data_IF_631401141409
#
_entry.id   IF_631401141409
#
_cell.length_a   1.000
_cell.length_b   1.000
_cell.length_c   1.000
_cell.angle_alpha   90.00
_cell.angle_beta   90.00
_cell.angle_gamma   90.00
#
_symmetry.space_group_name_H-M   'P 1'
#
loop_
_entity.id
_entity.type
_entity.pdbx_description
1 polymer ?
#
# COMPACT_ATOMS: atom_id res chain seq x y z
N UNK A 1 -39.43 49.86 22.14
CA UNK A 1 -39.41 51.20 22.75
C UNK A 1 -38.37 50.68 23.59
N UNK A 2 -36.83 51.80 23.05
CA UNK A 2 -35.45 52.88 23.38
C UNK A 2 -34.34 51.12 24.09
N UNK A 3 -33.50 51.52 23.18
CA UNK A 3 -31.93 51.98 23.19
C UNK A 3 -31.74 52.12 24.59
N UNK A 4 -30.03 51.94 24.60
CA UNK A 4 -28.66 52.23 24.17
C UNK A 4 -27.85 51.57 24.61
N UNK A 5 -26.76 51.03 24.26
CA UNK A 5 -25.31 51.69 23.76
C UNK A 5 -24.47 52.38 24.78
N UNK A 6 -23.12 51.73 25.07
CA UNK A 6 -22.01 52.46 24.36
C UNK A 6 -20.50 51.61 24.36
N UNK A 7 -20.06 52.11 23.40
CA UNK A 7 -18.28 51.81 23.14
C UNK A 7 -17.62 52.42 23.71
N UNK A 8 -16.18 51.95 23.85
CA UNK A 8 -15.40 52.51 23.65
C UNK A 8 -13.50 52.31 23.19
N UNK A 9 -13.26 53.33 22.48
CA UNK A 9 -12.29 53.13 21.38
C UNK A 9 -10.96 52.77 21.92
N UNK A 10 -10.23 52.50 20.92
CA UNK A 10 -8.74 53.04 20.50
C UNK A 10 -7.56 53.86 21.33
N UNK A 11 -6.74 53.10 21.22
CA UNK A 11 -5.48 54.10 21.33
C UNK A 11 -4.10 53.63 20.49
N UNK A 12 -3.69 54.14 19.43
CA UNK A 12 -2.37 53.06 18.35
C UNK A 12 -1.01 54.14 18.77
N UNK A 13 0.01 53.49 18.97
CA UNK A 13 1.36 53.85 18.58
C UNK A 13 2.36 53.11 17.82
N UNK A 14 2.71 52.94 16.82
CA UNK A 14 3.81 53.87 15.88
C UNK A 14 4.92 52.54 15.64
N UNK A 15 5.39 52.73 14.60
CA UNK A 15 6.80 52.20 14.02
C UNK A 15 7.79 53.13 14.29
N UNK A 16 9.35 52.85 14.35
CA UNK A 16 9.90 52.88 12.95
C UNK A 16 10.63 52.08 11.81
N UNK A 17 10.78 52.64 10.63
CA UNK A 17 11.25 52.13 9.46
C UNK A 17 12.96 52.12 9.89
N UNK A 18 13.58 51.21 8.71
CA UNK A 18 14.94 51.53 7.54
C UNK A 18 15.19 50.60 6.82
N UNK A 19 15.02 50.37 5.94
CA UNK A 19 15.43 51.08 4.48
C UNK A 19 17.09 50.37 4.18
N UNK A 20 16.22 50.00 2.93
CA UNK A 20 17.25 49.65 2.14
C UNK A 20 18.87 49.56 1.78
N UNK A 21 19.79 49.07 1.20
CA UNK A 21 20.51 48.71 0.33
C UNK A 21 20.88 47.35 0.01
N UNK A 22 21.18 47.46 -1.18
CA UNK A 22 21.06 47.08 -2.71
C UNK A 22 22.60 46.14 -3.12
N UNK A 23 22.52 45.21 -4.07
CA UNK A 23 23.27 44.21 -4.55
C UNK A 23 24.84 45.04 -4.78
N UNK A 24 25.75 43.95 -5.47
CA UNK A 24 26.30 44.43 -6.71
C UNK A 24 26.95 42.94 -7.53
N UNK A 25 26.83 42.82 -8.07
CA UNK A 25 26.96 42.03 -9.50
C UNK A 25 28.68 42.05 -9.55
N UNK A 26 29.16 40.51 -9.85
CA UNK A 26 30.25 40.57 -10.88
C UNK A 26 30.69 39.20 -11.73
N UNK A 27 30.91 39.54 -12.79
CA UNK A 27 31.45 38.69 -13.95
C UNK A 27 32.51 38.37 -14.08
N UNK A 28 32.25 37.62 -15.06
CA UNK A 28 33.49 36.62 -15.59
C UNK A 28 34.50 35.41 -14.88
N UNK A 29 34.79 34.75 -15.52
CA UNK A 29 34.73 33.89 -17.24
C UNK A 29 35.26 32.19 -16.89
N UNK A 30 35.15 31.23 -17.94
CA UNK A 30 35.37 30.29 -17.89
C UNK A 30 36.63 29.74 -18.49
N UNK A 31 36.88 28.26 -17.86
CA UNK A 31 37.51 27.42 -18.92
C UNK A 31 37.26 25.80 -19.08
N UNK A 32 37.27 25.33 -20.41
CA UNK A 32 38.21 24.89 -21.16
C UNK A 32 38.61 23.33 -20.96
N UNK A 33 37.56 22.80 -22.45
CA UNK A 33 37.82 21.54 -22.35
C UNK A 33 39.39 20.89 -22.27
N UNK A 34 40.12 19.34 -22.25
CA UNK A 34 39.36 18.89 -23.68
C UNK A 34 39.06 17.04 -23.30
N UNK A 35 38.59 16.25 -24.52
CA UNK A 35 38.04 15.80 -24.59
C UNK A 35 39.80 14.57 -24.89
N UNK A 36 39.60 12.98 -24.01
CA UNK A 36 39.87 11.73 -24.65
C UNK A 36 38.86 10.91 -25.35
N UNK A 37 38.79 10.71 -26.56
CA UNK A 37 38.86 9.74 -27.61
C UNK A 37 39.99 8.48 -27.65
N UNK A 38 39.28 7.22 -26.97
CA UNK A 38 40.13 6.11 -27.19
C UNK A 38 38.96 5.12 -27.94
N UNK A 39 39.06 4.69 -29.51
CA UNK A 39 39.11 3.81 -30.07
C UNK A 39 39.58 2.87 -30.09
N UNK A 40 39.20 1.29 -29.60
CA UNK A 40 40.12 0.46 -30.21
C UNK A 40 39.11 -0.69 -31.22
N UNK A 41 39.87 -1.15 -32.00
CA UNK A 41 39.91 -1.88 -33.08
C UNK A 41 40.08 -3.28 -32.65
N UNK A 42 39.48 -4.24 -32.92
CA UNK A 42 39.74 -5.73 -32.92
C UNK A 42 38.78 -6.45 -33.30
N UNK A 43 38.83 -6.81 -34.68
CA UNK A 43 37.81 -7.86 -35.33
C UNK A 43 38.69 -9.06 -35.70
N UNK A 44 38.47 -10.56 -36.13
CA UNK A 44 37.52 -11.09 -36.29
C UNK A 44 38.02 -12.50 -35.47
N UNK A 45 37.18 -13.84 -35.15
CA UNK A 45 37.31 -15.13 -35.71
C UNK A 45 35.75 -15.67 -36.30
N UNK A 46 36.20 -15.67 -37.28
CA UNK A 46 35.19 -16.65 -38.50
C UNK A 46 34.51 -17.64 -37.52
N UNK A 47 33.42 -17.83 -37.78
CA UNK A 47 32.75 -19.19 -37.88
C UNK A 47 31.48 -19.14 -38.91
N UNK A 48 31.61 -20.34 -39.77
CA UNK A 48 30.81 -20.39 -41.15
C UNK A 48 29.53 -21.21 -40.81
N UNK A 49 28.07 -20.62 -41.34
CA UNK A 49 27.01 -20.79 -41.46
C UNK A 49 27.04 -21.89 -42.71
N UNK A 50 26.27 -23.25 -42.45
CA UNK A 50 26.26 -24.53 -43.46
C UNK A 50 24.63 -24.42 -43.23
N UNK A 51 24.20 -24.02 -44.37
CA UNK A 51 22.84 -23.88 -45.26
C UNK A 51 21.94 -25.11 -45.16
N UNK A 52 20.74 -25.03 -44.34
CA UNK A 52 19.66 -25.95 -44.52
C UNK A 52 18.61 -26.20 -45.78
N UNK A 53 19.00 -27.03 -46.34
CA UNK A 53 17.84 -27.54 -47.32
C UNK A 53 17.35 -28.75 -46.85
N UNK A 54 16.31 -29.44 -47.03
CA UNK A 54 15.19 -30.36 -47.21
C UNK A 54 14.16 -30.20 -47.06
N UNK A 55 12.69 -29.75 -48.07
CA UNK A 55 11.75 -29.58 -47.90
C UNK A 55 11.06 -31.05 -48.03
N UNK A 56 9.48 -31.07 -47.72
CA UNK A 56 8.83 -32.82 -47.08
C UNK A 56 8.37 -33.43 -48.49
N UNK A 57 8.07 -34.27 -47.78
CA UNK A 57 6.63 -35.35 -48.83
C UNK A 57 6.25 -36.38 -47.82
N UNK A 58 4.72 -36.30 -47.61
CA UNK A 58 3.60 -37.15 -47.69
C UNK A 58 4.12 -38.79 -47.53
N UNK A 59 2.86 -39.42 -46.54
CA UNK A 59 2.30 -40.15 -46.62
C UNK A 59 1.30 -40.88 -45.45
N UNK A 60 0.64 -41.16 -44.86
CA UNK A 60 -1.31 -41.34 -44.93
C UNK A 60 -1.27 -42.93 -44.12
N UNK A 61 -2.11 -42.65 -43.62
CA UNK A 61 -3.01 -43.92 -43.01
C UNK A 61 -2.36 -44.77 -41.18
N UNK A 62 -3.31 -44.70 -40.76
CA UNK A 62 -3.71 -45.95 -40.00
C UNK A 62 -3.99 -45.75 -38.34
N UNK A 63 -5.68 -45.81 -37.97
CA UNK A 63 -5.86 -46.24 -36.73
C UNK A 63 -5.08 -46.52 -35.69
N UNK A 64 -5.67 -45.91 -34.18
CA UNK A 64 -5.53 -46.60 -33.03
C UNK A 64 -5.38 -45.17 -31.63
N UNK A 65 -6.65 -46.00 -31.46
CA UNK A 65 -6.84 -45.40 -29.85
C UNK A 65 -5.56 -45.73 -29.10
N UNK A 66 -5.55 -44.77 -28.38
CA UNK A 66 -4.81 -45.17 -26.71
C UNK A 66 -4.22 -44.45 -25.39
N UNK A 67 -4.87 -43.90 -24.97
CA UNK A 67 -4.44 -42.72 -23.64
C UNK A 67 -2.99 -42.40 -23.68
N UNK A 68 -2.92 -41.09 -23.05
CA UNK A 68 -1.34 -40.86 -22.82
C UNK A 68 -1.61 -39.21 -22.36
N UNK A 69 -2.09 -38.76 -21.54
CA UNK A 69 -1.89 -37.19 -20.75
C UNK A 69 -0.25 -37.04 -20.26
N UNK A 70 0.15 -36.25 -21.24
CA UNK A 70 2.01 -35.81 -20.94
C UNK A 70 1.61 -34.82 -20.14
N UNK A 71 1.12 -35.02 -18.59
CA UNK A 71 1.49 -34.47 -17.52
C UNK A 71 2.87 -33.95 -17.43
N UNK A 72 2.94 -32.38 -18.13
CA UNK A 72 4.58 -31.70 -17.77
C UNK A 72 4.01 -31.24 -15.85
N UNK A 73 3.89 -32.19 -15.36
CA UNK A 73 4.01 -31.98 -13.83
C UNK A 73 5.41 -31.36 -13.58
N UNK A 74 5.60 -30.01 -14.06
CA UNK A 74 6.51 -29.44 -13.13
C UNK A 74 6.02 -29.46 -11.56
N UNK A 75 6.73 -30.08 -10.90
CA UNK A 75 6.67 -30.48 -9.72
C UNK A 75 6.82 -29.20 -8.70
N UNK A 76 6.06 -28.29 -8.45
CA UNK A 76 5.89 -27.67 -7.44
C UNK A 76 6.20 -27.98 -6.21
N UNK A 77 7.38 -28.06 -5.91
CA UNK A 77 8.16 -28.41 -4.42
C UNK A 77 7.43 -26.90 -3.91
N UNK A 78 6.17 -27.06 -3.43
CA UNK A 78 5.87 -25.93 -2.28
C UNK A 78 6.96 -25.96 -1.29
N UNK A 79 8.10 -24.57 -1.95
CA UNK A 79 9.01 -24.41 -0.78
C UNK A 79 8.26 -23.55 0.19
N UNK A 80 8.08 -24.43 1.38
CA UNK A 80 7.36 -23.73 2.51
C UNK A 80 8.29 -22.40 3.03
N UNK A 81 8.35 -20.97 1.74
CA UNK A 81 8.85 -20.47 2.49
C UNK A 81 8.37 -19.46 3.71
N UNK A 82 9.07 -19.76 4.90
CA UNK A 82 8.84 -18.81 5.96
C UNK A 82 8.88 -17.30 5.84
N UNK A 83 7.90 -16.41 5.08
CA UNK A 83 8.22 -15.00 5.57
C UNK A 83 7.99 -14.31 6.55
N UNK A 84 8.49 -13.52 7.34
CA UNK A 84 9.07 -12.80 8.45
C UNK A 84 8.47 -11.42 8.60
N UNK A 85 7.07 -11.14 9.12
CA UNK A 85 6.63 -9.56 8.80
C UNK A 85 6.81 -9.24 10.09
N UNK A 86 7.74 -8.07 9.98
CA UNK A 86 8.06 -6.78 11.32
C UNK A 86 7.40 -5.85 11.41
N UNK A 87 6.61 -5.22 12.16
CA UNK A 87 6.02 -4.12 12.14
C UNK A 87 7.07 -2.78 12.60
N UNK A 88 7.08 -1.86 12.08
CA UNK A 88 7.86 -0.48 12.39
C UNK A 88 6.99 0.56 12.27
N UNK A 89 6.88 1.27 13.45
CA UNK A 89 6.02 2.21 13.99
C UNK A 89 6.51 3.27 13.23
N UNK A 90 5.96 4.36 12.34
CA UNK A 90 6.85 5.34 12.27
C UNK A 90 5.71 6.75 12.35
N UNK A 91 6.19 7.91 12.02
CA UNK A 91 5.60 8.90 12.53
C UNK A 91 5.01 9.28 13.47
N UNK A 92 3.67 9.81 13.64
CA UNK A 92 2.69 9.51 14.92
C UNK A 92 1.83 7.75 15.06
N UNK A 93 1.20 7.18 13.96
CA UNK A 93 0.33 6.88 13.90
C UNK A 93 0.42 5.48 12.35
N UNK A 94 1.73 5.96 11.79
CA UNK A 94 1.77 4.80 10.58
C UNK A 94 2.77 3.31 11.52
N UNK A 95 2.28 2.55 9.97
CA UNK A 95 2.87 1.73 10.14
C UNK A 95 3.71 1.03 8.83
N UNK A 96 5.20 0.76 8.84
CA UNK A 96 5.97 -0.41 7.44
C UNK A 96 5.89 -1.37 8.45
N UNK A 97 5.68 -2.29 7.06
CA UNK A 97 6.39 -3.32 7.40
C UNK A 97 7.60 -4.05 6.82
N UNK A 98 7.99 -4.44 7.69
CA UNK A 98 9.83 -5.18 6.94
C UNK A 98 9.60 -6.54 6.47
N UNK A 99 9.41 -7.31 5.47
CA UNK A 99 9.25 -8.16 5.10
C UNK A 99 10.54 -8.88 4.92
N UNK A 100 11.17 -9.98 5.95
CA UNK A 100 12.27 -11.03 5.91
C UNK A 100 11.68 -12.32 4.96
N UNK A 101 12.67 -12.80 4.12
CA UNK A 101 12.35 -13.59 3.70
C UNK A 101 13.42 -14.77 3.75
N UNK A 102 13.23 -15.60 5.07
CA UNK A 102 14.21 -16.78 5.80
C UNK A 102 15.29 -17.70 4.86
N UNK A 103 14.74 -17.99 3.75
CA UNK A 103 15.58 -19.03 3.60
C UNK A 103 16.83 -18.17 2.40
N UNK A 104 15.92 -16.83 1.88
CA UNK A 104 16.91 -15.90 0.84
C UNK A 104 17.69 -14.85 1.05
N UNK A 105 17.50 -14.52 2.28
CA UNK A 105 17.69 -13.59 3.14
C UNK A 105 17.30 -12.13 2.37
N UNK A 106 16.12 -12.10 1.39
CA UNK A 106 15.86 -10.99 0.66
C UNK A 106 14.83 -10.09 1.98
N UNK A 107 15.09 -8.91 1.64
CA UNK A 107 14.45 -8.04 2.38
C UNK A 107 13.61 -7.07 1.78
N UNK A 108 12.23 -6.93 2.32
CA UNK A 108 11.49 -5.68 1.61
C UNK A 108 10.83 -5.15 2.56
N UNK A 109 10.55 -3.99 2.40
CA UNK A 109 9.80 -2.74 3.39
C UNK A 109 8.39 -2.48 2.32
N UNK A 110 7.39 -2.46 2.88
CA UNK A 110 5.58 -1.84 2.70
C UNK A 110 6.25 -0.77 2.88
N UNK A 111 5.54 0.80 2.53
CA UNK A 111 5.01 1.81 3.40
C UNK A 111 6.19 2.71 3.78
N UNK A 112 7.68 2.73 3.24
CA UNK A 112 8.61 3.18 4.62
C UNK A 112 7.91 5.19 4.47
N UNK A 113 7.43 5.21 5.85
CA UNK A 113 6.98 6.52 5.94
C UNK A 113 8.43 7.43 5.59
N UNK A 114 9.56 7.07 6.68
CA UNK A 114 10.67 7.85 7.05
C UNK A 114 11.44 6.77 6.90
N UNK A 115 12.86 6.99 6.56
CA UNK A 115 13.80 5.81 6.34
C UNK A 115 14.47 5.45 7.50
N UNK A 116 15.10 6.41 8.31
CA UNK A 116 15.71 6.20 9.90
C UNK A 116 14.98 5.36 10.71
N UNK A 117 13.57 4.34 10.65
CA UNK A 117 13.45 3.84 11.60
C UNK A 117 13.46 2.50 10.67
N UNK A 118 13.33 2.56 9.22
CA UNK A 118 13.77 1.40 8.59
C UNK A 118 14.99 0.73 8.92
N UNK A 119 16.11 2.03 8.53
CA UNK A 119 17.54 1.80 8.90
C UNK A 119 17.66 1.55 10.09
N UNK A 120 17.32 1.51 11.10
CA UNK A 120 17.62 1.44 12.28
C UNK A 120 17.11 0.12 12.66
N UNK A 121 15.45 -0.62 11.92
CA UNK A 121 15.71 -2.41 11.96
C UNK A 121 16.50 -2.82 11.24
N UNK A 122 16.61 -2.96 9.87
CA UNK A 122 17.60 -3.93 9.15
C UNK A 122 18.89 -3.33 9.52
N UNK A 123 19.33 -2.41 10.94
CA UNK A 123 20.92 -2.66 10.95
C UNK A 123 21.23 -3.67 12.40
N UNK A 124 20.08 -3.54 12.90
CA UNK A 124 20.05 -4.10 14.30
C UNK A 124 20.26 -6.14 13.67
N UNK A 125 19.64 -6.07 12.25
CA UNK A 125 19.99 -7.69 12.16
C UNK A 125 20.71 -7.62 11.04
N UNK A 126 21.93 -6.66 10.75
CA UNK A 126 22.77 -6.51 10.09
C UNK A 126 22.27 -7.04 8.51
N UNK A 127 21.12 -6.76 7.74
CA UNK A 127 20.50 -6.73 7.09
C UNK A 127 20.57 -6.16 5.56
N UNK A 128 20.43 -6.02 4.63
CA UNK A 128 20.28 -5.57 3.46
C UNK A 128 19.31 -5.20 2.56
N UNK A 129 18.51 -3.90 2.35
CA UNK A 129 16.98 -3.97 1.69
C UNK A 129 17.09 -4.11 0.11
N UNK A 130 15.95 -5.33 -0.14
CA UNK A 130 16.41 -5.59 -1.84
C UNK A 130 14.85 -4.80 -2.32
N UNK A 131 13.96 -4.46 -1.37
CA UNK A 131 12.60 -4.00 -2.25
C UNK A 131 11.93 -2.89 -1.17
N UNK A 132 11.18 -1.75 -2.02
CA UNK A 132 10.17 -1.13 -1.60
C UNK A 132 9.39 -1.26 -2.49
N UNK A 133 7.87 -1.50 -1.09
CA UNK A 133 6.67 -1.76 -1.75
C UNK A 133 5.67 -0.40 -1.54
N UNK A 134 5.36 0.45 -2.36
CA UNK A 134 4.79 1.31 -1.58
C UNK A 134 3.09 0.90 -2.40
N UNK A 135 1.76 0.94 -1.25
CA UNK A 135 0.36 0.91 -1.85
C UNK A 135 -0.26 2.07 -2.06
N UNK A 136 0.32 3.02 -1.90
CA UNK A 136 -0.33 4.20 -2.67
C UNK A 136 1.13 5.62 -2.38
N UNK A 137 0.51 6.77 -3.33
CA UNK A 137 1.74 7.95 -3.29
C UNK A 137 1.64 8.91 -2.26
N UNK A 138 0.96 9.06 -1.24
CA UNK A 138 1.06 9.84 -0.06
C UNK A 138 2.30 9.60 0.43
N UNK A 139 2.71 10.55 1.14
CA UNK A 139 3.87 11.16 1.77
C UNK A 139 4.55 10.39 2.69
N UNK A 140 3.31 9.76 3.82
CA UNK A 140 3.66 9.00 4.98
C UNK A 140 3.21 7.42 4.71
N UNK A 141 3.40 7.27 3.41
CA UNK A 141 3.84 5.60 2.92
C UNK A 141 4.96 6.23 1.89
N UNK A 142 5.37 7.07 1.35
CA UNK A 142 6.21 7.16 0.55
C UNK A 142 7.54 7.96 0.76
N UNK A 143 7.53 8.54 1.68
CA UNK A 143 8.72 9.86 2.23
C UNK A 143 9.91 9.15 2.42
N UNK A 144 10.32 7.90 2.83
CA UNK A 144 11.71 6.91 3.18
C UNK A 144 11.91 6.82 1.49
N UNK A 145 11.20 6.46 0.71
CA UNK A 145 11.76 5.66 -0.35
C UNK A 145 12.73 6.06 -1.17
N UNK A 146 13.17 7.23 -1.45
CA UNK A 146 14.38 8.59 -2.29
C UNK A 146 15.47 7.43 -1.03
N UNK A 147 15.97 8.02 0.31
CA UNK A 147 16.84 8.20 1.28
C UNK A 147 17.22 6.63 1.28
N UNK A 148 16.02 5.57 1.25
CA UNK A 148 16.66 3.88 1.31
C UNK A 148 16.91 3.14 -0.12
N UNK A 149 16.23 3.56 -1.00
CA UNK A 149 16.71 3.20 -2.37
C UNK A 149 18.13 3.61 -2.74
N UNK A 150 18.66 4.99 -2.23
CA UNK A 150 20.23 5.71 -2.52
C UNK A 150 20.95 4.92 -1.50
N UNK A 151 20.53 4.49 -0.56
CA UNK A 151 21.76 3.78 1.08
C UNK A 151 21.76 2.62 0.05
N UNK A 152 20.43 1.38 -0.11
CA UNK A 152 20.71 0.24 0.00
C UNK A 152 20.96 -0.35 -1.31
N UNK A 153 20.38 0.22 -2.29
CA UNK A 153 20.23 0.38 -4.11
C UNK A 153 18.89 -0.55 -3.91
N UNK A 154 18.05 -0.65 -3.12
CA UNK A 154 16.38 -1.29 -3.44
C UNK A 154 15.74 -0.64 -4.54
N UNK A 155 15.07 -1.96 -5.19
CA UNK A 155 13.85 -1.00 -6.02
C UNK A 155 12.71 -0.79 -5.51
N UNK A 156 12.10 -0.07 -6.01
CA UNK A 156 10.74 0.65 -5.60
C UNK A 156 9.84 0.02 -5.87
N UNK A 157 8.61 -0.18 -5.65
CA UNK A 157 7.52 -1.06 -6.52
C UNK A 157 6.43 -0.10 -6.05
N UNK A 158 5.42 -0.05 -7.16
CA UNK A 158 4.21 0.61 -7.00
C UNK A 158 3.02 -0.04 -8.07
N UNK A 159 2.02 1.21 -8.37
CA UNK A 159 0.80 0.38 -9.01
C UNK A 159 1.35 1.49 -10.16
N UNK A 160 1.12 0.93 -11.35
CA UNK A 160 1.21 1.50 -12.45
C UNK A 160 0.60 3.09 -12.87
N UNK A 161 -0.93 2.93 -12.20
CA UNK A 161 -1.49 4.64 -12.00
C UNK A 161 -0.95 5.49 -11.39
N UNK A 162 -0.02 5.25 -10.91
CA UNK A 162 1.00 6.28 -9.45
C UNK A 162 2.49 6.17 -9.84
N UNK A 163 2.98 5.54 -11.20
CA UNK A 163 4.17 5.73 -11.51
C UNK A 163 5.31 7.13 -11.75
N UNK A 164 4.49 8.33 -11.88
CA UNK A 164 4.68 9.62 -11.66
C UNK A 164 4.55 10.60 -10.36
N UNK A 165 3.44 9.35 -9.58
CA UNK A 165 3.22 9.87 -8.17
C UNK A 165 4.61 9.41 -6.90
N UNK A 166 4.76 7.81 -7.46
CA UNK A 166 5.51 7.08 -6.61
C UNK A 166 7.07 7.93 -6.55
N UNK A 167 7.80 8.19 -5.58
CA UNK A 167 9.26 8.74 -5.64
C UNK A 167 10.18 7.28 -6.05
N UNK A 168 10.84 7.70 -7.37
CA UNK A 168 12.02 6.50 -7.19
C UNK A 168 11.15 5.11 -7.89
N UNK A 169 10.09 5.12 -8.07
CA UNK A 169 9.74 3.58 -8.76
C UNK A 169 10.53 2.93 -9.60
N UNK A 170 10.58 2.06 -9.47
CA UNK A 170 11.78 1.15 -10.61
C UNK A 170 10.21 0.08 -11.17
N UNK A 171 9.90 -0.24 -10.21
CA UNK A 171 8.88 -1.66 -11.02
C UNK A 171 7.66 -1.20 -10.83
N UNK A 172 6.71 -1.28 -11.94
CA UNK A 172 5.34 -0.86 -11.81
C UNK A 172 4.16 -2.25 -11.84
N UNK A 173 3.17 -2.42 -11.47
CA UNK A 173 2.37 -3.45 -11.30
C UNK A 173 1.04 -2.91 -11.58
N UNK A 174 0.26 -3.59 -12.13
CA UNK A 174 -1.35 -3.56 -12.35
C UNK A 174 -2.12 -4.38 -11.61
N UNK A 175 -3.82 -4.37 -12.01
CA UNK A 175 -4.45 -5.40 -11.09
C UNK A 175 -4.35 -6.92 -12.11
N UNK A 176 -4.31 -7.53 -11.04
CA UNK A 176 -4.14 -9.40 -11.23
C UNK A 176 -2.41 -9.28 -11.56
N UNK A 177 -1.65 -8.39 -11.79
CA UNK A 177 0.16 -8.93 -11.45
C UNK A 177 0.25 -9.98 -10.54
N UNK A 178 0.54 -10.80 -11.11
CA UNK A 178 1.82 -11.46 -10.15
C UNK A 178 2.94 -11.13 -9.97
N UNK A 179 3.33 -10.85 -8.94
CA UNK A 179 4.72 -10.67 -8.58
C UNK A 179 5.63 -11.54 -7.79
N UNK A 180 6.70 -11.29 -7.57
CA UNK A 180 7.87 -12.76 -7.40
C UNK A 180 8.40 -11.95 -6.09
N UNK A 181 8.59 -12.20 -4.61
CA UNK A 181 8.94 -11.55 -3.71
C UNK A 181 9.88 -13.05 -2.93
N UNK A 182 11.32 -13.08 -3.76
CA UNK A 182 11.95 -14.45 -3.26
C UNK A 182 11.31 -15.86 -3.14
N UNK A 183 10.10 -15.90 -4.25
CA UNK A 183 9.47 -17.39 -4.30
C UNK A 183 8.22 -17.25 -3.66
N UNK A 184 7.95 -15.95 -2.83
CA UNK A 184 6.55 -15.94 -2.16
C UNK A 184 5.96 -15.23 -3.54
N UNK A 185 4.45 -15.90 -3.77
CA UNK A 185 3.57 -15.14 -4.76
C UNK A 185 2.96 -14.30 -4.35
N UNK A 186 3.04 -12.57 -4.92
CA UNK A 186 2.30 -11.58 -4.70
C UNK A 186 1.40 -10.71 -5.51
N UNK A 187 0.19 -11.24 -5.11
CA UNK A 187 -1.18 -10.96 -5.64
C UNK A 187 -1.16 -9.33 -6.03
N UNK A 188 -1.62 -8.82 -6.71
CA UNK A 188 -2.03 -7.16 -6.61
C UNK A 188 -3.22 -7.20 -7.32
N UNK A 189 -3.97 -6.20 -5.95
CA UNK A 189 -4.95 -6.13 -6.39
C UNK A 189 -5.23 -4.54 -6.43
N UNK A 190 -5.67 -3.75 -7.47
CA UNK A 190 -5.94 -2.63 -7.39
C UNK A 190 -7.35 -2.15 -6.99
N UNK A 191 -7.08 -1.35 -5.35
CA UNK A 191 -7.87 -0.56 -4.67
C UNK A 191 -8.42 0.96 -4.87
N UNK A 192 -9.17 1.20 -5.48
CA UNK A 192 -8.95 3.00 -5.71
C UNK A 192 -10.31 2.86 -5.17
N UNK A 193 -9.97 4.22 -3.80
CA UNK A 193 -11.23 4.86 -3.08
C UNK A 193 -10.32 5.86 -2.18
N UNK A 194 -9.88 5.83 -1.56
CA UNK A 194 -8.28 6.44 -0.80
C UNK A 194 -7.71 7.44 -1.79
N UNK A 195 -7.25 6.63 -2.39
CA UNK A 195 -6.56 7.41 -3.49
C UNK A 195 -6.82 6.82 -5.14
N UNK A 196 -6.90 7.42 -6.22
CA UNK A 196 -7.09 6.51 -7.55
C UNK A 196 -6.26 5.77 -7.77
N UNK A 197 -4.94 5.99 -7.39
CA UNK A 197 -3.85 4.56 -7.96
C UNK A 197 -3.54 3.44 -6.85
N UNK A 198 -4.19 3.42 -5.93
CA UNK A 198 -4.28 2.44 -4.87
C UNK A 198 -4.06 1.34 -5.20
N UNK A 199 -3.23 0.58 -4.47
CA UNK A 199 -2.77 -1.13 -4.50
C UNK A 199 -2.94 -1.65 -3.42
N UNK A 200 -3.11 -3.08 -2.76
CA UNK A 200 -2.91 -3.45 -1.73
C UNK A 200 -2.21 -4.94 -2.62
N UNK A 201 -1.27 -5.58 -1.96
CA UNK A 201 -0.11 -6.78 -1.92
C UNK A 201 -0.69 -8.03 -1.24
N UNK A 202 -0.98 -8.90 -1.84
CA UNK A 202 -1.67 -10.59 -0.91
C UNK A 202 -0.46 -11.13 -1.55
N UNK A 203 -0.16 -11.58 -0.09
CA UNK A 203 1.00 -12.55 0.10
C UNK A 203 0.63 -14.31 -0.19
N UNK A 204 -0.48 -14.71 -0.86
CA UNK A 204 -1.21 -15.82 -0.63
C UNK A 204 -0.60 -16.91 0.23
N UNK A 205 1.09 -17.62 0.06
CA UNK A 205 1.42 -18.43 0.44
C UNK A 205 1.76 -18.40 2.27
N UNK A 206 1.62 -16.79 2.35
CA UNK A 206 1.87 -16.28 4.30
C UNK A 206 0.40 -15.81 4.59
N UNK A 207 -1.01 -16.33 3.78
CA UNK A 207 -2.12 -15.32 4.37
C UNK A 207 -1.73 -14.13 4.65
N UNK A 208 -1.63 -12.91 4.26
CA UNK A 208 -1.46 -11.82 4.94
C UNK A 208 -1.44 -11.29 3.79
N UNK A 209 -2.29 -9.81 3.60
CA UNK A 209 -2.53 -8.91 2.88
C UNK A 209 -1.90 -7.18 3.22
N UNK A 210 -1.73 -6.27 2.60
CA UNK A 210 -0.97 -5.39 2.82
C UNK A 210 -2.39 -4.32 1.97
N UNK A 211 -2.87 -3.51 2.96
CA UNK A 211 -4.12 -3.30 2.26
C UNK A 211 -3.57 -1.43 2.39
N UNK A 212 -2.87 -0.79 3.04
CA UNK A 212 -2.43 0.72 3.51
C UNK A 212 -3.57 1.14 3.90
N UNK A 213 -4.22 2.28 2.79
CA UNK A 213 -5.30 2.78 3.42
C UNK A 213 -6.67 2.88 2.92
N UNK A 214 -6.71 1.47 2.16
CA UNK A 214 -8.10 1.53 1.70
C UNK A 214 -8.77 0.54 2.95
N UNK A 215 -8.42 -0.62 3.89
CA UNK A 215 -9.44 -1.37 4.67
C UNK A 215 -7.93 -1.06 5.93
N UNK A 216 -8.92 -0.43 7.07
CA UNK A 216 -8.31 -0.25 8.67
C UNK A 216 -9.24 -1.37 9.16
N UNK A 217 -8.32 -2.13 10.44
CA UNK A 217 -8.68 -2.49 11.56
C UNK A 217 -10.36 -1.29 11.92
N UNK A 218 -11.28 -1.67 11.73
CA UNK A 218 -12.52 -1.12 11.95
C UNK A 218 -13.15 -0.21 11.02
N UNK A 219 -12.40 0.33 10.11
CA UNK A 219 -12.89 1.30 9.14
C UNK A 219 -12.55 0.93 7.85
N UNK A 220 -12.65 1.80 6.46
CA UNK A 220 -12.15 2.04 5.65
C UNK A 220 -11.48 3.31 5.52
N UNK A 221 -10.36 3.70 4.43
CA UNK A 221 -9.59 5.00 4.06
C UNK A 221 -10.64 6.38 4.07
N UNK A 222 -10.54 7.46 3.95
CA UNK A 222 -11.04 8.56 4.10
C UNK A 222 -11.06 8.70 2.24
N UNK A 223 -11.88 9.26 1.48
CA UNK A 223 -12.49 9.16 -0.05
C UNK A 223 -11.71 10.40 -0.67
N UNK A 224 -10.09 10.57 -0.48
CA UNK A 224 -9.74 11.62 -1.22
C UNK A 224 -9.52 11.87 -2.77
N UNK A 225 -9.79 10.82 -3.23
CA UNK A 225 -9.73 11.03 -4.68
C UNK A 225 -10.80 9.84 -5.71
N UNK A 226 -11.29 9.24 -4.90
CA UNK A 226 -12.14 8.03 -5.27
C UNK A 226 -13.59 7.82 -4.72
N UNK A 227 -14.30 7.50 -5.27
CA UNK A 227 -16.15 7.18 -5.49
C UNK A 227 -15.97 6.56 -3.90
N UNK A 228 -17.63 6.42 -3.41
CA UNK A 228 -18.06 5.28 -2.90
C UNK A 228 -18.01 4.00 -3.01
N UNK A 229 -18.49 4.16 -4.62
CA UNK A 229 -18.66 2.80 -5.45
C UNK A 229 -17.22 2.08 -5.49
N UNK A 230 -16.58 2.65 -5.46
CA UNK A 230 -15.04 2.67 -5.92
C UNK A 230 -14.41 1.60 -4.60
N UNK A 231 -14.61 2.09 -3.72
CA UNK A 231 -14.07 1.98 -2.24
C UNK A 231 -15.39 0.40 -1.67
N UNK A 232 -15.63 0.78 -1.61
CA UNK A 232 -16.92 -0.26 -1.82
C UNK A 232 -16.27 -1.85 -2.41
N UNK A 233 -16.22 -1.60 -3.82
CA UNK A 233 -15.87 -2.46 -4.84
C UNK A 233 -14.16 -2.94 -4.44
N UNK A 234 -13.43 -2.09 -3.81
CA UNK A 234 -12.41 -2.41 -3.32
C UNK A 234 -12.71 -3.02 -2.22
N UNK A 235 -13.20 -3.44 -1.13
CA UNK A 235 -13.52 -3.74 0.25
C UNK A 235 -14.11 -5.50 -0.35
N UNK A 236 -15.20 -5.43 -1.28
CA UNK A 236 -15.51 -6.45 -1.52
C UNK A 236 -14.03 -7.36 -2.52
N UNK A 237 -13.38 -6.58 -3.18
CA UNK A 237 -12.38 -7.83 -3.43
C UNK A 237 -11.11 -8.13 -2.32
N UNK A 238 -10.77 -6.94 -1.29
CA UNK A 238 -10.34 -7.76 -0.22
C UNK A 238 -11.11 -9.28 0.51
N UNK A 239 -12.27 -8.83 1.15
CA UNK A 239 -13.09 -9.51 1.76
C UNK A 239 -13.65 -11.24 0.97
N UNK A 240 -13.34 -11.14 -0.02
CA UNK A 240 -13.33 -12.10 -0.82
C UNK A 240 -11.85 -13.25 -0.46
N UNK A 241 -11.11 -13.02 -0.26
CA UNK A 241 -9.73 -13.41 0.21
C UNK A 241 -10.13 -14.80 1.27
N UNK A 242 -9.40 -15.22 1.79
CA UNK A 242 -10.17 -16.49 2.85
C UNK A 242 -10.08 -15.36 4.23
N UNK A 243 -10.85 -15.97 5.06
CA UNK A 243 -11.08 -15.46 6.93
C UNK A 243 -9.87 -15.41 7.53
N UNK A 244 -9.13 -16.20 7.23
CA UNK A 244 -7.87 -16.47 7.82
C UNK A 244 -6.71 -15.42 8.06
N UNK A 245 -6.98 -15.06 6.57
CA UNK A 245 -6.13 -13.57 6.11
C UNK A 245 -6.02 -12.84 6.74
N UNK A 246 -4.61 -12.11 7.50
CA UNK A 246 -3.99 -11.77 8.19
C UNK A 246 -3.87 -10.10 7.55
N UNK A 247 -4.44 -9.05 7.86
CA UNK A 247 -4.59 -7.65 7.17
C UNK A 247 -3.81 -6.90 7.98
N UNK A 248 -2.83 -6.21 7.32
CA UNK A 248 -1.55 -5.37 7.95
C UNK A 248 -1.77 -3.54 7.21
N UNK A 249 -2.54 -2.90 8.04
CA UNK A 249 -3.31 -1.44 7.17
C UNK A 249 -2.10 -0.50 7.42
N UNK A 250 -2.04 0.83 6.98
CA UNK A 250 -1.50 1.49 7.10
C UNK A 250 -1.05 1.99 8.41
N UNK A 251 -2.28 2.41 9.16
CA UNK A 251 -2.41 3.35 10.69
C UNK A 251 -3.07 2.60 11.69
N UNK A 252 -2.04 2.94 13.29
CA UNK A 252 -3.04 2.45 14.03
C UNK A 252 -3.83 3.23 14.49
N UNK A 253 -5.09 3.16 13.68
CA UNK A 253 -6.78 3.95 14.02
C UNK A 253 -7.55 2.99 14.64
N UNK A 254 -7.24 1.55 15.02
CA UNK A 254 -8.44 1.01 15.67
C UNK A 254 -9.16 1.55 17.00
N UNK A 255 -8.45 2.37 17.73
CA UNK A 255 -9.35 3.09 19.04
C UNK A 255 -10.43 3.71 18.76
N UNK A 256 -10.40 4.96 17.64
CA UNK A 256 -10.44 6.19 17.34
C UNK A 256 -11.78 5.04 16.49
N UNK A 257 -11.36 3.58 15.65
CA UNK A 257 -12.67 3.53 14.56
C UNK A 257 -13.45 2.53 15.39
N UNK A 258 -12.82 1.96 16.76
CA UNK A 258 -13.81 1.28 17.51
C UNK A 258 -14.90 1.90 18.14
N UNK A 259 -14.45 3.13 18.57
CA UNK A 259 -15.45 4.14 19.14
C UNK A 259 -16.58 4.60 18.08
N UNK A 260 -16.45 4.97 16.70
CA UNK A 260 -17.36 5.13 15.73
C UNK A 260 -18.13 3.76 15.59
N UNK A 261 -17.51 2.56 15.58
CA UNK A 261 -18.14 1.47 14.75
C UNK A 261 -19.22 0.82 16.28
N UNK A 262 -19.04 0.90 17.57
CA UNK A 262 -19.61 0.97 18.74
C UNK A 262 -20.95 2.50 18.97
N UNK A 263 -21.19 3.63 18.13
CA UNK A 263 -21.65 3.88 18.12
C UNK A 263 -22.79 3.60 16.65
N UNK A 264 -22.86 2.74 16.29
CA UNK A 264 -23.80 2.76 14.83
C UNK A 264 -23.89 1.67 15.05
N UNK A 265 -23.41 0.67 15.38
CA UNK A 265 -23.94 -0.92 16.22
C UNK A 265 -23.59 -1.13 17.56
N UNK A 266 -24.20 -0.50 18.61
CA UNK A 266 -23.78 -1.07 20.12
C UNK A 266 -24.40 -2.24 20.33
N UNK A 267 -25.11 -2.89 19.54
CA UNK A 267 -25.56 -4.63 19.91
C UNK A 267 -24.68 -5.36 20.02
N UNK A 268 -24.05 -5.05 18.60
CA UNK A 268 -22.85 -6.05 18.00
C UNK A 268 -21.66 -6.54 19.26
N UNK A 269 -22.28 -7.94 19.66
CA UNK A 269 -20.91 -8.34 20.82
C UNK A 269 -19.35 -8.32 20.80
N UNK A 270 -19.14 -9.49 19.24
CA UNK A 270 -18.31 -9.74 18.79
C UNK A 270 -17.18 -7.95 18.37
N UNK A 271 -17.92 -7.24 17.72
CA UNK A 271 -17.50 -5.55 17.74
C UNK A 271 -17.12 -5.07 19.88
N UNK A 272 -17.89 -4.97 20.74
CA UNK A 272 -17.80 -4.84 21.97
C UNK A 272 -16.20 -5.65 22.54
N UNK A 273 -16.56 -6.30 22.20
CA UNK A 273 -14.97 -7.68 22.71
C UNK A 273 -13.50 -6.70 21.92
N UNK A 274 -13.83 -6.36 20.72
CA UNK A 274 -12.79 -6.39 19.92
C UNK A 274 -12.66 -5.35 20.27
N UNK A 275 -13.52 -3.94 20.51
CA UNK A 275 -13.41 -2.64 20.90
C UNK A 275 -12.26 -2.48 22.34
N UNK A 276 -12.93 -3.84 23.08
CA UNK A 276 -12.30 -4.01 24.52
C UNK A 276 -11.34 -4.18 24.54
N UNK A 277 -10.61 -5.50 23.39
CA UNK A 277 -9.31 -6.04 23.60
C UNK A 277 -8.44 -4.83 22.75
N UNK A 278 -8.61 -4.24 21.58
CA UNK A 278 -8.24 -2.70 21.40
C UNK A 278 -7.66 -1.60 22.12
N UNK A 279 -8.79 -1.71 23.28
CA UNK A 279 -8.30 -0.57 24.52
C UNK A 279 -7.23 -1.25 25.28
N UNK A 280 -7.41 -2.17 25.72
CA UNK A 280 -6.14 -3.38 26.16
C UNK A 280 -4.72 -2.78 25.83
N UNK A 281 -4.59 -3.37 24.54
CA UNK A 281 -3.10 -3.22 23.68
C UNK A 281 -2.92 -2.29 23.82
N UNK A 282 -3.83 -0.85 23.00
CA UNK A 282 -3.39 0.49 23.02
C UNK A 282 -3.02 0.84 24.71
N UNK A 283 -3.69 0.61 25.83
CA UNK A 283 -3.53 1.08 27.24
C UNK A 283 -2.19 0.26 27.57
N UNK A 284 -1.11 -1.07 27.19
CA UNK A 284 -0.46 -1.38 26.70
C UNK A 284 1.24 -0.69 25.98
N UNK A 285 0.29 0.44 25.07
CA UNK A 285 1.08 1.03 23.95
C UNK A 285 1.65 -0.72 22.55
N UNK A 286 0.59 -1.53 23.07
CA UNK A 286 1.08 -2.66 21.80
C UNK A 286 -0.11 -2.36 20.48
N UNK A 287 0.69 -2.86 19.71
CA UNK A 287 -0.17 -2.51 18.48
C UNK A 287 -1.17 -3.20 17.96
N UNK A 288 -2.70 -2.81 17.48
CA UNK A 288 -3.89 -3.61 16.92
C UNK A 288 -3.63 -4.46 15.95
N UNK A 289 -2.77 -4.21 15.00
CA UNK A 289 -2.27 -5.31 13.98
C UNK A 289 -1.66 -6.29 13.95
N UNK A 290 -1.84 -7.81 13.71
CA UNK A 290 -2.81 -7.35 12.11
C UNK A 290 -4.16 -7.87 12.85
N UNK A 291 -5.08 -7.30 12.38
CA UNK A 291 -6.31 -8.26 12.09
C UNK A 291 -6.42 -9.49 11.63
N UNK A 292 -7.71 -10.16 11.06
CA UNK A 292 -7.54 -10.93 9.91
C UNK A 292 -9.40 -10.65 9.29
N UNK A 293 -9.59 -10.83 8.10
CA UNK A 293 -10.54 -10.38 7.55
C UNK A 293 -12.11 -11.08 8.03
N UNK A 294 -12.33 -12.64 8.80
CA UNK A 294 -13.08 -13.07 9.16
C UNK A 294 -13.85 -11.74 10.26
N UNK A 295 -12.76 -11.22 11.34
CA UNK A 295 -13.27 -10.57 12.07
C UNK A 295 -13.25 -9.12 11.99
N UNK A 296 -12.93 -8.77 10.77
CA UNK A 296 -13.33 -6.98 10.01
C UNK A 296 -14.45 -7.26 9.90
N UNK A 297 -15.03 -8.88 8.56
CA UNK A 297 -16.47 -8.96 8.12
C UNK A 297 -17.61 -8.94 9.43
N UNK A 298 -17.30 -9.51 10.83
CA UNK A 298 -17.89 -9.43 12.27
C UNK A 298 -18.55 -7.95 12.10
N UNK A 299 -17.17 -7.09 12.21
CA UNK A 299 -17.14 -5.92 13.19
C UNK A 299 -17.18 -4.70 12.56
N UNK A 300 -16.46 -4.54 11.32
CA UNK A 300 -16.16 -3.14 10.62
C UNK A 300 -17.14 -3.11 9.95
N UNK A 301 -18.21 -1.66 10.33
CA UNK A 301 -19.29 -0.94 9.93
C UNK A 301 -19.28 -0.89 8.11
N UNK A 302 -17.92 -0.71 7.55
CA UNK A 302 -17.73 -0.64 6.18
C UNK A 302 -17.93 -2.24 5.18
N UNK A 303 -17.75 -2.90 6.07
CA UNK A 303 -18.11 -4.57 5.45
C UNK A 303 -19.40 -4.92 6.26
N UNK A 304 -20.34 -4.17 6.81
CA UNK A 304 -21.62 -4.17 6.95
C UNK A 304 -22.83 -3.69 6.73
N UNK A 305 -22.59 -3.08 5.17
CA UNK A 305 -23.43 -2.26 4.87
C UNK A 305 -25.11 -2.99 4.35
N UNK A 306 -25.38 -3.92 4.86
CA UNK A 306 -26.58 -4.53 4.83
C UNK A 306 -27.31 -4.77 6.23
N UNK A 307 -26.38 -4.51 6.75
CA UNK A 307 -26.96 -5.17 8.76
C UNK A 307 -27.95 -3.67 9.06
N UNK A 308 -29.03 -4.41 9.37
CA UNK A 308 -30.38 -3.58 9.97
C UNK A 308 -29.79 -2.60 10.98
N UNK A 309 -29.26 -2.76 11.81
CA UNK A 309 -28.85 -2.10 13.12
C UNK A 309 -28.29 -0.87 12.80
N UNK A 310 -27.17 -0.94 11.96
CA UNK A 310 -26.21 0.67 11.24
C UNK A 310 -27.28 1.21 10.53
N UNK A 311 -28.08 0.82 9.36
CA UNK A 311 -28.94 1.36 8.76
C UNK A 311 -29.89 1.68 9.47
N UNK A 312 -30.86 1.28 10.65
CA UNK A 312 -31.68 2.55 11.59
C UNK A 312 -30.99 3.20 12.79
N UNK A 313 -29.61 2.91 12.89
CA UNK A 313 -28.61 4.00 13.58
C UNK A 313 -28.41 5.25 12.96
N UNK A 314 -28.09 4.70 11.76
CA UNK A 314 -27.66 6.27 10.83
C UNK A 314 -29.03 6.47 9.73
N UNK A 315 -30.09 6.32 10.12
CA UNK A 315 -31.75 6.55 9.33
C UNK A 315 -31.49 6.30 7.98
N UNK A 316 -30.61 5.23 7.47
CA UNK A 316 -30.77 4.97 6.07
C UNK A 316 -31.46 4.21 5.49
N UNK A 317 -32.25 4.99 4.17
CA UNK A 317 -33.14 4.32 3.83
C UNK A 317 -32.85 2.49 3.25
N UNK A 318 -34.33 1.41 3.07
CA UNK A 318 -33.81 0.21 2.88
C UNK A 318 -33.20 0.21 1.43
N UNK A 319 -33.99 1.00 0.51
CA UNK A 319 -33.89 1.11 -1.38
C UNK A 319 -32.17 1.67 -1.34
N UNK A 320 -31.84 2.13 -0.33
CA UNK A 320 -30.15 2.28 -0.79
C UNK A 320 -29.28 0.98 -0.99
N UNK A 321 -28.44 0.86 -2.05
CA UNK A 321 -27.36 0.35 -2.57
C UNK A 321 -26.23 0.13 -1.62
N UNK A 322 -25.24 -0.39 -1.70
CA UNK A 322 -24.96 -1.07 -0.24
C UNK A 322 -23.42 0.33 -0.97
N UNK A 323 -23.20 0.84 -1.47
CA UNK A 323 -22.13 1.50 -1.76
C UNK A 323 -22.63 3.29 -1.21
N UNK A 324 -23.91 2.83 -1.65
CA UNK A 324 -24.66 4.68 -1.02
C UNK A 324 -24.86 4.34 0.58
N UNK A 325 -25.09 2.80 0.77
CA UNK A 325 -24.96 2.93 2.64
C UNK A 325 -23.37 2.93 2.95
N UNK A 326 -22.54 2.65 2.31
CA UNK A 326 -20.89 2.93 2.35
C UNK A 326 -20.76 4.76 2.99
N UNK A 327 -21.33 5.36 1.70
CA UNK A 327 -20.99 6.46 1.66
C UNK A 327 -21.65 7.37 2.70
N UNK A 328 -23.23 7.09 3.57
CA UNK A 328 -23.97 7.74 4.28
C UNK A 328 -22.80 6.86 5.70
N UNK A 329 -22.36 5.96 6.03
CA UNK A 329 -20.89 5.04 6.80
C UNK A 329 -20.10 6.45 7.16
N UNK A 330 -19.54 6.25 6.19
CA UNK A 330 -18.39 6.91 5.75
C UNK A 330 -18.26 8.94 6.06
N UNK A 331 -19.49 9.33 5.86
CA UNK A 331 -20.10 10.71 5.91
C UNK A 331 -20.06 10.85 7.63
N UNK A 332 -20.39 9.59 8.02
CA UNK A 332 -20.92 9.97 9.52
C UNK A 332 -19.54 9.99 9.83
N UNK A 333 -18.86 8.62 9.76
CA UNK A 333 -17.28 8.77 10.47
C UNK A 333 -16.67 10.19 10.21
N UNK A 334 -16.58 11.11 9.18
CA UNK A 334 -15.71 11.78 8.84
C UNK A 334 -16.31 13.27 9.96
N UNK A 335 -17.37 13.07 9.82
CA UNK A 335 -18.03 14.06 11.00
C UNK A 335 -18.06 13.69 12.67
N UNK A 336 -17.93 12.83 12.63
CA UNK A 336 -17.69 12.13 14.33
C UNK A 336 -16.47 12.52 15.23
#
# INVERSE_FOLDING_TARGET
MRMLSKACSIVASSLPRCSSSAAPTMRGQPSLLPSVRKQWLGKPLLYGIGSLLVMPLRTLHGVGRVFGAGRFLCNMTSVSSSLQIELVPCLRDNYAYILHDVDTGTVGVVDPSEAMPIINALEKRNQNLTYILNTHHHYDHTGGNLELKAKYGAKVIGSEKDRDRIPGIDITLKEGDTWMFAGHQVLVLETPGHTSGHVCYYFAGSGAIFTGDTLFNLSCGKLFEGTPQQMYSSLQKIIALPDETKVYCGHEYTLSNSKFALSVEPGNKELQEYAANAAELRNKNIPTVPTTIGREKQCNPFLRTSNPEIKSTLSIPDHFDEDRVLEVVRRAKDNF
#
